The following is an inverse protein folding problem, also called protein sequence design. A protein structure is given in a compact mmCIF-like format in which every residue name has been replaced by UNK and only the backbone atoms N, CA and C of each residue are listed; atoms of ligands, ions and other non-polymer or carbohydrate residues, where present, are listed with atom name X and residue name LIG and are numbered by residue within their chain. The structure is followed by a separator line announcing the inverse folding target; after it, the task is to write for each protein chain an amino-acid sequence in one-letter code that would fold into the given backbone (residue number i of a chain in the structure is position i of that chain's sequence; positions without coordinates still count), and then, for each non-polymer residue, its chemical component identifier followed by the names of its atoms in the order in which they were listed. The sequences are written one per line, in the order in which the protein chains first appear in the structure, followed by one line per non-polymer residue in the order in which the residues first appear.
data_IF_999171874910
#
_entry.id   IF_999171874910
#
_cell.length_a   1.000
_cell.length_b   1.000
_cell.length_c   1.000
_cell.angle_alpha   90.00
_cell.angle_beta   90.00
_cell.angle_gamma   90.00
#
_symmetry.space_group_name_H-M   'P 1'
#
loop_
_entity.id
_entity.type
_entity.pdbx_description
1 polymer ?
#
# COMPACT_ATOMS: atom_id res chain seq x y z
N UNK A 1 -9.36 55.41 -58.87
CA UNK A 1 -8.85 55.62 -57.12
C UNK A 1 -10.78 55.28 -56.56
N UNK A 2 -10.77 54.41 -56.07
CA UNK A 2 -11.40 53.98 -54.82
C UNK A 2 -13.15 54.79 -54.72
N UNK A 3 -14.00 53.99 -54.77
CA UNK A 3 -15.32 53.81 -54.74
C UNK A 3 -15.45 53.56 -52.69
N UNK A 4 -16.46 54.34 -52.45
CA UNK A 4 -16.66 54.60 -51.12
C UNK A 4 -17.49 53.30 -50.77
N UNK A 5 -17.54 52.01 -50.26
CA UNK A 5 -18.45 51.19 -49.86
C UNK A 5 -19.06 51.63 -48.73
N UNK A 6 -20.81 51.36 -48.84
CA UNK A 6 -21.63 51.42 -48.17
C UNK A 6 -21.99 50.22 -47.15
N UNK A 7 -21.27 50.51 -46.01
CA UNK A 7 -22.17 49.67 -44.94
C UNK A 7 -22.83 49.33 -43.85
N UNK A 8 -24.25 48.95 -43.68
CA UNK A 8 -24.92 49.41 -42.54
C UNK A 8 -24.44 48.29 -41.32
N UNK A 9 -24.98 48.79 -39.95
CA UNK A 9 -24.67 48.57 -38.85
C UNK A 9 -24.56 47.18 -38.07
N UNK A 10 -23.68 46.63 -37.43
CA UNK A 10 -23.72 45.31 -37.37
C UNK A 10 -25.04 44.95 -36.28
N UNK A 11 -25.76 44.35 -36.55
CA UNK A 11 -26.80 43.13 -36.19
C UNK A 11 -25.92 42.01 -35.39
N UNK A 12 -26.06 42.37 -34.26
CA UNK A 12 -25.56 40.97 -33.04
C UNK A 12 -26.99 40.02 -33.72
N UNK A 13 -26.12 38.73 -33.83
CA UNK A 13 -26.70 37.83 -33.27
C UNK A 13 -25.62 36.39 -32.70
N UNK A 14 -26.41 36.96 -31.23
CA UNK A 14 -25.62 35.96 -30.02
C UNK A 14 -26.55 34.44 -30.00
N UNK A 15 -25.98 33.50 -30.97
CA UNK A 15 -26.78 32.43 -30.39
C UNK A 15 -25.92 31.87 -29.37
N UNK A 16 -27.01 31.68 -28.44
CA UNK A 16 -27.22 30.97 -27.02
C UNK A 16 -26.55 29.35 -27.46
N UNK A 17 -25.53 28.54 -27.72
CA UNK A 17 -25.37 27.42 -27.28
C UNK A 17 -25.50 26.68 -25.88
N UNK A 18 -26.83 26.25 -25.34
CA UNK A 18 -26.97 25.90 -23.99
C UNK A 18 -25.79 24.34 -24.55
N UNK A 19 -25.13 24.31 -23.68
CA UNK A 19 -24.35 23.07 -23.91
C UNK A 19 -24.86 22.41 -22.72
N UNK A 20 -25.68 21.46 -23.09
CA UNK A 20 -26.12 20.60 -21.30
C UNK A 20 -24.95 19.99 -21.33
N UNK A 21 -24.01 20.10 -20.28
CA UNK A 21 -23.24 19.28 -19.48
C UNK A 21 -24.37 18.49 -19.35
N UNK A 22 -23.92 16.68 -19.34
CA UNK A 22 -24.48 15.59 -18.37
C UNK A 22 -23.95 15.85 -17.08
N UNK A 23 -25.11 16.26 -16.02
CA UNK A 23 -24.73 16.57 -14.57
C UNK A 23 -24.45 15.04 -14.23
N UNK A 24 -23.33 14.64 -14.27
CA UNK A 24 -22.34 13.53 -13.55
C UNK A 24 -22.70 13.45 -11.91
N UNK A 25 -24.24 13.55 -11.70
CA UNK A 25 -24.51 13.35 -10.02
C UNK A 25 -23.18 12.01 -9.89
N UNK A 26 -21.78 11.93 -9.70
CA UNK A 26 -21.69 10.81 -9.11
C UNK A 26 -22.48 10.53 -8.04
N UNK A 27 -22.91 9.27 -8.16
CA UNK A 27 -23.51 8.79 -6.79
C UNK A 27 -22.39 8.61 -5.76
N UNK A 28 -22.36 9.48 -4.56
CA UNK A 28 -21.41 9.29 -3.41
C UNK A 28 -21.55 7.57 -3.41
N UNK A 29 -19.99 7.11 -4.05
CA UNK A 29 -19.84 5.83 -3.54
C UNK A 29 -20.00 5.44 -1.81
N UNK A 30 -21.09 4.74 -1.44
CA UNK A 30 -21.13 4.52 -0.19
C UNK A 30 -19.52 3.68 0.33
N UNK A 31 -19.03 4.57 1.26
CA UNK A 31 -18.00 3.70 1.48
C UNK A 31 -17.81 2.64 2.38
N UNK A 32 -17.76 1.48 1.85
CA UNK A 32 -17.62 0.35 2.40
C UNK A 32 -16.45 -0.40 3.01
N UNK A 33 -16.60 -0.23 4.05
CA UNK A 33 -15.41 -0.96 4.74
C UNK A 33 -14.85 -2.00 4.51
N UNK A 34 -15.89 -3.15 4.25
CA UNK A 34 -15.70 -4.71 3.82
C UNK A 34 -15.44 -4.58 1.99
N UNK A 35 -15.05 -3.26 1.12
CA UNK A 35 -15.32 -3.19 -0.11
C UNK A 35 -13.46 -4.19 -0.54
N UNK A 36 -13.25 -4.94 -1.64
CA UNK A 36 -12.41 -5.61 -2.05
C UNK A 36 -11.35 -4.76 -2.16
N UNK A 37 -11.05 -3.67 -2.26
CA UNK A 37 -10.26 -2.43 -2.63
C UNK A 37 -9.93 -2.17 -1.29
N UNK A 38 -10.31 -2.34 -0.19
CA UNK A 38 -10.61 -2.06 1.04
C UNK A 38 -9.72 -2.94 2.06
N UNK A 39 -9.77 -4.39 1.44
CA UNK A 39 -9.24 -5.17 2.46
C UNK A 39 -7.82 -5.96 2.13
N UNK A 40 -7.31 -6.28 3.04
CA UNK A 40 -5.59 -6.60 3.10
C UNK A 40 -5.95 -7.71 3.87
N UNK A 41 -5.14 -8.98 2.71
CA UNK A 41 -5.08 -10.38 3.28
C UNK A 41 -3.96 -10.26 4.00
N UNK A 42 -3.86 -10.55 5.48
CA UNK A 42 -2.77 -10.81 6.45
C UNK A 42 -2.83 -11.98 7.02
N UNK A 43 -1.61 -12.85 7.21
CA UNK A 43 -1.90 -13.94 7.90
C UNK A 43 -1.52 -14.99 7.47
N UNK A 44 -1.34 -15.50 5.87
CA UNK A 44 -1.95 -16.73 5.05
C UNK A 44 -0.28 -17.54 5.20
N UNK A 45 0.71 -17.16 5.24
CA UNK A 45 1.80 -18.16 4.89
C UNK A 45 2.09 -19.19 6.19
N UNK A 46 1.98 -18.05 7.70
CA UNK A 46 1.77 -19.44 8.75
C UNK A 46 0.73 -20.14 9.10
N UNK A 47 -0.45 -20.15 8.72
CA UNK A 47 -1.55 -20.08 8.98
C UNK A 47 -2.37 -21.16 7.76
N UNK A 48 -1.44 -21.41 6.28
CA UNK A 48 -2.30 -22.36 5.18
C UNK A 48 -1.86 -23.42 5.53
N UNK A 49 -2.89 -24.35 5.32
CA UNK A 49 -2.83 -25.67 5.91
C UNK A 49 -2.47 -26.33 4.90
N UNK A 50 -2.61 -25.84 3.82
CA UNK A 50 -2.14 -26.56 2.02
C UNK A 50 -0.84 -26.65 2.07
N UNK A 51 0.21 -25.42 2.86
CA UNK A 51 1.42 -24.98 2.33
C UNK A 51 1.69 -24.73 1.17
N UNK A 52 0.74 -23.49 0.84
CA UNK A 52 0.86 -22.88 -0.72
C UNK A 52 2.62 -22.61 -1.16
N UNK A 53 2.68 -23.09 -1.95
CA UNK A 53 4.03 -22.44 -2.49
C UNK A 53 3.73 -20.55 -3.10
N UNK A 54 4.85 -19.50 -3.25
CA UNK A 54 4.65 -18.68 -3.86
C UNK A 54 3.73 -18.42 -4.80
N UNK A 55 3.21 -19.16 -5.85
CA UNK A 55 2.47 -19.12 -7.22
C UNK A 55 1.17 -19.37 -6.03
N UNK A 56 1.12 -21.00 -6.05
CA UNK A 56 -0.07 -21.12 -5.76
C UNK A 56 -1.24 -20.25 -4.61
N UNK A 57 -0.42 -18.95 -3.79
CA UNK A 57 -0.85 -18.29 -3.02
C UNK A 57 -1.32 -17.23 -3.73
N UNK A 58 -0.68 -16.70 -4.87
CA UNK A 58 -0.91 -15.26 -5.38
C UNK A 58 -2.16 -15.54 -6.43
N UNK A 59 -2.47 -16.81 -7.10
CA UNK A 59 -3.77 -17.40 -7.33
C UNK A 59 -4.54 -17.40 -6.84
N UNK A 60 -4.90 -17.87 -5.36
CA UNK A 60 -5.43 -18.36 -4.70
C UNK A 60 -6.17 -16.52 -4.37
N UNK A 61 -5.25 -15.86 -3.70
CA UNK A 61 -6.10 -14.43 -3.42
C UNK A 61 -6.77 -13.70 -5.11
N UNK A 62 -6.06 -13.67 -5.91
CA UNK A 62 -6.39 -13.49 -7.40
C UNK A 62 -8.04 -14.07 -7.77
N UNK A 63 -8.19 -15.08 -7.32
CA UNK A 63 -9.31 -15.91 -7.57
C UNK A 63 -10.21 -15.55 -6.05
N UNK A 64 -9.77 -15.14 -5.44
CA UNK A 64 -10.85 -14.56 -3.87
C UNK A 64 -10.38 -13.22 -4.43
N UNK A 65 -10.15 -12.15 -5.08
CA UNK A 65 -10.37 -11.30 -5.81
C UNK A 65 -9.89 -9.82 -4.58
N UNK A 66 -8.84 -10.44 -4.06
CA UNK A 66 -8.10 -9.94 -3.47
C UNK A 66 -6.74 -9.39 -3.62
N UNK A 67 -6.10 -8.14 -3.39
CA UNK A 67 -5.25 -7.90 -4.12
C UNK A 67 -4.56 -6.97 -3.76
N UNK A 68 -4.35 -6.79 -2.09
CA UNK A 68 -3.55 -6.63 -1.09
C UNK A 68 -3.11 -7.36 -0.32
N UNK A 69 -1.59 -7.45 0.01
CA UNK A 69 -1.25 -8.50 1.15
C UNK A 69 -0.19 -7.69 2.10
N UNK A 70 -0.35 -7.72 3.57
CA UNK A 70 0.79 -8.24 4.44
C UNK A 70 1.03 -9.48 4.86
N UNK A 71 2.64 -9.55 4.92
CA UNK A 71 3.04 -10.93 4.71
C UNK A 71 3.75 -11.45 5.75
N UNK A 72 3.50 -12.31 6.76
CA UNK A 72 3.82 -12.59 7.82
C UNK A 72 4.36 -14.03 7.88
N UNK A 73 5.86 -13.67 7.63
CA UNK A 73 6.70 -15.18 7.58
C UNK A 73 7.29 -15.77 8.29
N UNK A 74 7.60 -17.00 8.57
CA UNK A 74 8.42 -17.96 9.29
C UNK A 74 10.04 -17.90 8.57
N UNK A 75 11.24 -18.34 9.56
CA UNK A 75 12.44 -18.52 9.13
C UNK A 75 12.51 -19.36 7.73
N UNK A 76 11.42 -20.98 7.72
CA UNK A 76 11.46 -21.38 6.41
C UNK A 76 11.02 -20.45 4.97
N UNK A 77 10.48 -20.01 4.93
CA UNK A 77 9.97 -18.83 4.05
C UNK A 77 11.23 -17.88 3.71
N UNK A 78 12.00 -17.74 4.09
CA UNK A 78 13.17 -16.67 4.00
C UNK A 78 13.83 -16.86 2.52
N UNK A 79 14.54 -18.16 2.20
CA UNK A 79 14.90 -18.52 0.72
C UNK A 79 13.73 -18.32 -0.42
N UNK A 80 12.41 -18.11 0.05
CA UNK A 80 11.47 -17.93 -1.31
C UNK A 80 11.38 -16.77 -1.37
N UNK A 81 11.21 -15.39 -0.59
CA UNK A 81 11.10 -14.25 -0.69
C UNK A 81 11.07 -13.62 -2.11
N UNK A 82 12.65 -13.71 -2.60
CA UNK A 82 12.12 -13.55 -4.41
C UNK A 82 10.86 -14.10 -5.26
N UNK A 83 10.79 -15.33 -4.99
CA UNK A 83 9.68 -15.62 -5.82
C UNK A 83 8.72 -15.46 -5.04
N UNK A 84 8.30 -15.46 -3.94
CA UNK A 84 7.03 -14.57 -3.54
C UNK A 84 6.64 -13.50 -4.19
N UNK A 85 8.07 -12.22 -4.29
CA UNK A 85 7.53 -11.22 -4.86
C UNK A 85 6.99 -11.32 -6.21
N UNK A 86 7.95 -11.85 -6.96
CA UNK A 86 7.35 -12.43 -8.45
C UNK A 86 6.35 -12.62 -8.67
N UNK A 87 5.78 -13.74 -8.04
CA UNK A 87 4.45 -14.35 -8.01
C UNK A 87 3.10 -12.95 -7.98
N UNK A 88 2.95 -12.01 -7.10
CA UNK A 88 2.31 -11.37 -6.22
C UNK A 88 2.25 -9.96 -7.41
N UNK A 89 3.50 -10.17 -8.20
CA UNK A 89 3.73 -9.26 -9.43
C UNK A 89 3.30 -9.49 -10.56
N UNK A 90 3.06 -10.68 -10.82
CA UNK A 90 2.68 -11.50 -11.91
C UNK A 90 0.85 -11.64 -11.84
N UNK A 91 0.51 -11.33 -10.89
CA UNK A 91 -0.88 -11.94 -10.21
C UNK A 91 -1.44 -10.14 -9.61
N UNK A 92 -0.64 -9.25 -10.06
CA UNK A 92 -1.55 -7.80 -9.42
C UNK A 92 -1.52 -7.82 -7.91
N UNK A 93 -0.83 -8.34 -7.24
CA UNK A 93 -1.18 -8.05 -6.01
C UNK A 93 -0.34 -7.21 -5.27
N UNK A 94 -0.28 -6.40 -4.64
CA UNK A 94 -0.17 -4.79 -3.58
C UNK A 94 0.98 -6.02 -2.62
N UNK A 95 1.86 -6.07 -2.59
CA UNK A 95 2.73 -6.40 -0.72
C UNK A 95 2.67 -4.92 -0.04
N UNK A 96 1.79 -4.38 0.69
CA UNK A 96 1.46 -3.54 1.60
C UNK A 96 2.38 -3.33 2.46
N UNK A 97 2.23 -4.35 3.05
CA UNK A 97 2.94 -4.20 4.49
C UNK A 97 4.29 -5.81 4.78
N UNK A 98 5.30 -5.90 5.58
CA UNK A 98 5.98 -6.81 6.19
C UNK A 98 5.91 -6.79 7.43
N UNK A 99 5.59 -8.30 8.18
CA UNK A 99 5.96 -8.08 9.52
C UNK A 99 6.94 -8.27 9.50
N UNK A 100 7.67 -7.33 10.03
CA UNK A 100 9.29 -7.16 10.59
C UNK A 100 9.52 -7.97 12.22
N UNK A 101 11.08 -8.52 12.06
CA UNK A 101 11.57 -8.62 13.07
C UNK A 101 11.01 -7.19 13.99
N UNK A 102 10.99 -8.00 15.46
CA UNK A 102 11.65 -6.60 16.57
C UNK A 102 13.20 -5.83 16.42
N UNK A 103 13.96 -6.42 15.95
CA UNK A 103 14.87 -5.53 15.99
C UNK A 103 15.63 -5.72 14.41
N UNK A 104 16.46 -4.94 14.60
CA UNK A 104 17.68 -4.81 13.26
C UNK A 104 18.45 -5.45 12.97
N UNK A 105 18.33 -6.76 12.82
CA UNK A 105 18.87 -7.75 12.82
C UNK A 105 19.51 -8.35 11.15
N UNK A 106 20.33 -9.99 11.18
CA UNK A 106 20.61 -10.17 9.68
C UNK A 106 19.05 -10.34 8.77
N UNK A 107 18.33 -11.23 9.47
CA UNK A 107 16.75 -11.30 8.59
C UNK A 107 16.23 -9.66 8.37
N UNK A 108 16.04 -8.90 8.80
CA UNK A 108 15.77 -7.66 9.06
C UNK A 108 16.34 -6.76 7.39
N UNK A 109 17.70 -7.12 7.86
CA UNK A 109 18.94 -6.85 7.36
C UNK A 109 18.55 -7.28 5.76
N UNK A 110 18.46 -8.59 5.48
CA UNK A 110 17.88 -9.24 4.55
C UNK A 110 16.79 -8.73 3.62
N UNK A 111 15.42 -8.95 4.56
CA UNK A 111 14.08 -8.20 3.48
C UNK A 111 14.30 -6.87 3.25
N UNK A 112 14.90 -6.02 3.58
CA UNK A 112 14.77 -4.73 3.37
C UNK A 112 16.26 -4.58 2.22
N UNK A 113 16.77 -5.58 1.89
CA UNK A 113 17.77 -5.41 0.78
C UNK A 113 16.97 -6.15 0.15
N UNK A 114 16.09 -7.05 -0.53
CA UNK A 114 15.10 -7.84 -1.00
C UNK A 114 14.18 -6.22 -1.10
N UNK A 115 13.45 -5.63 -0.56
CA UNK A 115 12.39 -4.54 -0.88
C UNK A 115 13.30 -3.64 -1.79
N UNK A 116 14.62 -3.21 -1.19
CA UNK A 116 15.12 -2.16 -1.58
C UNK A 116 15.41 -2.64 -3.44
N UNK A 117 15.75 -3.78 -3.47
CA UNK A 117 16.45 -4.08 -5.14
C UNK A 117 15.57 -4.29 -5.93
N UNK A 118 13.90 -4.61 -4.98
CA UNK A 118 12.78 -4.63 -6.22
C UNK A 118 12.65 -3.56 -6.05
N UNK A 119 12.08 -2.53 -5.77
CA UNK A 119 11.78 -1.21 -4.92
C UNK A 119 10.60 -1.42 -5.06
N UNK A 120 10.17 -1.88 -3.77
CA UNK A 120 8.68 -2.10 -3.20
C UNK A 120 8.86 -1.37 -1.92
N UNK A 121 7.82 -0.56 -2.01
CA UNK A 121 7.46 0.62 -1.34
C UNK A 121 6.52 -0.07 -0.22
N UNK A 122 6.79 -0.85 1.24
CA UNK A 122 5.92 -1.52 2.05
C UNK A 122 5.51 -0.94 3.13
N UNK A 123 5.01 -1.09 4.09
CA UNK A 123 4.91 -0.78 5.50
C UNK A 123 5.85 -1.97 6.03
N UNK A 124 6.44 -1.46 7.67
CA UNK A 124 7.17 -2.56 8.28
C UNK A 124 6.24 -2.53 9.67
N UNK A 125 5.67 -3.87 9.88
CA UNK A 125 4.92 -3.90 11.11
C UNK A 125 6.05 -4.48 12.34
N UNK A 126 6.27 -4.14 12.69
CA UNK A 126 7.23 -3.99 14.28
C UNK A 126 6.26 -4.48 15.25
N UNK A 127 6.82 -5.81 15.95
CA UNK A 127 5.41 -6.11 17.16
C UNK A 127 6.63 -5.54 18.24
N UNK A 128 5.44 -4.58 18.97
CA UNK A 128 5.81 -3.77 20.51
C UNK A 128 5.97 -5.32 21.36
N UNK A 129 6.73 -4.55 21.98
CA UNK A 129 7.43 -5.34 23.46
C UNK A 129 6.38 -5.05 25.00
N UNK A 130 6.46 -6.15 26.03
CA UNK A 130 5.90 -5.59 27.31
C UNK A 130 4.44 -5.98 27.59
N UNK A 131 4.34 -6.14 29.07
CA UNK A 131 3.44 -6.25 29.94
C UNK A 131 2.62 -5.01 30.09
N UNK A 132 1.56 -4.66 29.94
CA UNK A 132 0.53 -3.88 30.28
C UNK A 132 1.34 -3.30 31.41
N UNK A 133 1.88 -1.45 31.50
CA UNK A 133 2.04 -0.46 32.11
C UNK A 133 1.49 -0.57 33.59
N UNK A 134 1.75 -0.08 34.75
CA UNK A 134 1.27 -0.51 35.99
C UNK A 134 1.03 1.58 36.30
N UNK A 135 2.20 2.43 35.88
CA UNK A 135 1.78 3.57 35.96
C UNK A 135 2.03 4.62 35.04
N UNK A 136 1.88 6.03 34.73
CA UNK A 136 2.20 6.68 33.86
C UNK A 136 3.48 7.29 33.71
N UNK A 137 4.53 6.85 34.80
CA UNK A 137 6.51 6.96 34.53
C UNK A 137 6.44 5.77 33.84
N UNK A 138 6.25 4.68 34.11
CA UNK A 138 6.60 3.12 32.98
C UNK A 138 5.87 3.32 32.13
N UNK A 139 4.95 3.73 31.83
CA UNK A 139 4.25 4.32 29.99
C UNK A 139 5.19 4.93 29.74
N UNK A 140 5.48 6.40 30.26
CA UNK A 140 6.59 7.31 29.27
C UNK A 140 8.08 6.59 29.29
N UNK A 141 8.47 5.95 29.86
CA UNK A 141 9.70 5.32 29.77
C UNK A 141 9.12 3.96 28.81
N UNK A 142 8.32 3.48 28.74
CA UNK A 142 7.91 2.15 27.47
C UNK A 142 8.34 3.02 26.28
N UNK A 143 7.48 3.98 26.09
CA UNK A 143 7.72 4.89 24.83
C UNK A 143 9.00 5.29 24.61
N UNK A 144 9.69 5.90 25.65
CA UNK A 144 10.65 6.24 25.08
C UNK A 144 11.99 5.06 24.47
N UNK A 145 11.68 3.71 25.58
CA UNK A 145 12.23 2.76 25.15
C UNK A 145 12.44 1.80 23.71
N UNK A 146 10.81 2.27 23.54
CA UNK A 146 10.10 1.47 22.08
C UNK A 146 10.46 2.33 21.09
N UNK A 147 10.63 3.45 21.19
CA UNK A 147 11.42 4.54 20.05
C UNK A 147 12.86 4.21 19.69
N UNK A 148 13.51 4.47 20.84
CA UNK A 148 14.80 4.04 20.70
C UNK A 148 14.94 2.88 20.09
N UNK A 149 13.94 1.69 19.91
CA UNK A 149 14.35 0.35 19.63
C UNK A 149 13.47 0.79 18.30
N UNK A 150 13.00 0.72 17.92
CA UNK A 150 12.43 1.01 16.34
C UNK A 150 12.82 2.21 15.76
N UNK A 151 13.75 3.52 16.16
CA UNK A 151 14.67 4.81 15.29
C UNK A 151 15.59 3.76 14.06
N UNK A 152 16.24 2.86 14.58
CA UNK A 152 17.19 1.99 13.27
C UNK A 152 16.64 1.61 12.49
N UNK A 153 15.15 0.73 12.52
CA UNK A 153 14.54 0.21 11.80
C UNK A 153 14.03 1.26 10.86
N UNK A 154 13.37 2.40 11.41
CA UNK A 154 12.55 3.25 11.12
C UNK A 154 13.57 4.30 9.77
N UNK A 155 14.67 4.57 10.53
CA UNK A 155 15.84 4.98 9.34
C UNK A 155 16.29 3.96 8.40
N UNK A 156 16.30 2.83 8.79
CA UNK A 156 16.62 1.81 7.41
C UNK A 156 15.59 1.84 6.20
N UNK A 157 14.60 1.55 7.03
CA UNK A 157 13.17 1.58 6.19
C UNK A 157 12.55 3.20 4.70
N UNK A 158 13.34 4.17 5.45
CA UNK A 158 13.40 5.24 5.01
C UNK A 158 14.03 5.24 3.43
N UNK A 159 15.23 4.97 3.61
CA UNK A 159 16.43 4.32 3.27
C UNK A 159 15.83 4.21 1.70
N UNK A 160 14.87 2.91 1.53
CA UNK A 160 14.61 2.63 0.80
C UNK A 160 13.02 3.04 0.27
N UNK A 161 12.66 4.13 0.98
CA UNK A 161 11.38 4.59 0.93
C UNK A 161 9.58 3.82 1.49
N UNK A 162 10.67 2.55 1.90
CA UNK A 162 9.58 1.99 2.86
C UNK A 162 9.13 2.46 4.51
N UNK A 163 8.24 2.54 5.12
CA UNK A 163 7.94 3.35 6.31
C UNK A 163 7.19 2.25 7.30
#
# INVERSE_FOLDING_TARGET
MTPLSRQLPIAAFAALILTMLPAHAGAAETYSIYSRSNLVAWCIVPFDAKKRGPEDRAAMMETLGIRRFAYDYRAEHVPQFDAEIDALQRHHIELVAWWFPTTLNDEGRNILSVLGRRKITAQLWVMGGGSPTKSPEEQAMRVKTEADRIRPIAEAAAKIGCT
#
